data_IF_303275984026
#
_entry.id   IF_303275984026
#
_cell.length_a   1.000
_cell.length_b   1.000
_cell.length_c   1.000
_cell.angle_alpha   90.00
_cell.angle_beta   90.00
_cell.angle_gamma   90.00
#
_symmetry.space_group_name_H-M   'P 1'
#
loop_
_entity.id
_entity.type
_entity.pdbx_description
1 polymer ?
#
# COMPACT_ATOMS: atom_id res chain seq x y z
N UNK A 1 19.41 -15.14 15.04
CA UNK A 1 18.94 -13.84 15.09
C UNK A 1 17.73 -13.51 13.73
N UNK A 2 16.71 -12.42 14.17
CA UNK A 2 16.00 -12.10 12.72
C UNK A 2 16.59 -10.64 12.16
N UNK A 3 16.67 -10.20 10.79
CA UNK A 3 17.83 -9.35 10.73
C UNK A 3 16.61 -8.10 10.19
N UNK A 4 16.77 -7.14 11.07
CA UNK A 4 16.16 -5.91 11.08
C UNK A 4 16.61 -5.14 9.90
N UNK A 5 15.67 -4.09 9.32
CA UNK A 5 16.28 -3.63 8.03
C UNK A 5 15.39 -2.09 8.18
N UNK A 6 16.34 -1.17 8.25
CA UNK A 6 15.26 0.11 7.70
C UNK A 6 15.29 0.70 6.92
N UNK A 7 14.27 1.10 6.28
CA UNK A 7 14.33 1.94 4.72
C UNK A 7 14.25 2.74 4.62
N UNK A 8 14.53 4.28 4.71
CA UNK A 8 14.15 6.08 4.69
C UNK A 8 13.53 5.95 3.13
N UNK A 9 12.98 6.86 2.64
CA UNK A 9 12.30 7.24 1.38
C UNK A 9 12.38 8.98 1.62
N UNK A 10 13.18 9.59 1.04
CA UNK A 10 13.46 11.10 1.06
C UNK A 10 12.33 11.67 -0.20
N UNK A 11 11.20 12.16 -0.03
CA UNK A 11 10.31 13.04 -0.75
C UNK A 11 10.16 13.80 -0.30
N UNK A 12 10.02 14.71 -1.87
CA UNK A 12 9.32 16.03 -1.92
C UNK A 12 8.90 17.32 -0.75
N UNK A 13 7.38 16.42 -0.29
CA UNK A 13 6.63 16.38 0.95
C UNK A 13 6.96 16.06 1.74
N UNK A 14 7.54 14.87 2.56
CA UNK A 14 7.25 13.89 3.38
C UNK A 14 8.49 12.84 3.25
N UNK A 15 9.21 12.85 4.41
CA UNK A 15 10.25 11.53 4.62
C UNK A 15 9.39 10.56 5.13
N UNK A 16 9.27 9.50 5.66
CA UNK A 16 8.93 8.53 5.71
C UNK A 16 10.04 7.11 5.88
N UNK A 17 10.02 6.84 6.95
CA UNK A 17 11.02 5.22 7.35
C UNK A 17 9.99 4.13 7.79
N UNK A 18 10.68 2.86 7.54
CA UNK A 18 9.63 1.80 7.71
C UNK A 18 10.88 1.32 8.34
N UNK A 19 10.77 0.16 9.36
CA UNK A 19 11.69 -1.14 9.84
C UNK A 19 10.95 -1.86 9.93
N UNK A 20 11.27 -2.90 9.11
CA UNK A 20 11.10 -4.36 8.90
C UNK A 20 11.87 -5.15 9.28
N UNK A 21 11.41 -6.37 10.40
CA UNK A 21 12.16 -7.35 10.59
C UNK A 21 11.77 -8.73 9.63
N UNK A 22 12.49 -8.80 9.34
CA UNK A 22 12.65 -10.83 8.71
C UNK A 22 12.31 -12.35 9.44
N UNK A 23 11.27 -12.77 9.46
CA UNK A 23 11.77 -13.64 10.32
C UNK A 23 12.09 -14.93 9.48
N UNK A 24 11.82 -15.55 8.47
CA UNK A 24 12.07 -16.56 7.73
C UNK A 24 12.38 -16.22 6.28
N UNK A 25 12.98 -16.97 5.18
CA UNK A 25 13.71 -16.64 4.10
C UNK A 25 12.50 -15.56 3.48
N UNK A 26 11.57 -15.53 3.14
CA UNK A 26 10.73 -14.53 2.86
C UNK A 26 9.87 -13.61 3.14
N UNK A 27 9.77 -14.57 4.67
CA UNK A 27 8.59 -13.32 5.21
C UNK A 27 9.03 -12.61 6.44
N UNK A 28 8.60 -11.25 6.36
CA UNK A 28 8.88 -10.27 7.63
C UNK A 28 7.34 -9.43 7.88
N UNK A 29 7.75 -8.81 8.87
CA UNK A 29 6.46 -7.89 9.28
C UNK A 29 7.04 -6.40 9.74
N UNK A 30 6.32 -5.73 9.53
CA UNK A 30 6.28 -4.32 9.63
C UNK A 30 7.00 -3.89 11.45
N UNK A 31 7.71 -3.40 11.68
CA UNK A 31 7.78 -2.96 13.60
C UNK A 31 7.96 -1.60 13.54
N UNK A 32 8.06 -0.69 12.85
CA UNK A 32 8.01 0.57 13.37
C UNK A 32 7.56 0.92 11.90
N UNK A 33 6.66 2.56 11.75
CA UNK A 33 6.65 3.28 10.56
C UNK A 33 6.70 4.68 11.25
N UNK A 34 7.80 5.39 11.12
CA UNK A 34 7.87 7.06 10.97
C UNK A 34 7.72 8.07 10.04
N UNK A 35 6.78 8.70 10.00
CA UNK A 35 6.61 9.71 9.03
C UNK A 35 7.14 11.58 9.36
N UNK A 36 7.59 12.14 8.79
CA UNK A 36 8.10 13.34 9.39
C UNK A 36 8.10 14.16 7.80
N UNK A 37 7.22 15.23 8.21
CA UNK A 37 6.52 16.65 7.28
C UNK A 37 7.77 17.51 6.92
N UNK A 38 9.13 17.13 6.59
CA UNK A 38 9.55 17.92 6.00
C UNK A 38 9.69 19.10 5.13
N UNK A 39 8.98 18.94 4.02
CA UNK A 39 8.55 19.90 2.75
C UNK A 39 9.77 20.24 2.50
N UNK A 40 10.41 19.50 2.41
CA UNK A 40 11.92 19.51 1.45
C UNK A 40 12.04 20.45 0.03
N UNK A 41 10.89 20.21 -1.02
CA UNK A 41 10.79 20.76 -1.99
C UNK A 41 9.84 22.48 -1.94
N UNK A 42 9.59 22.56 -0.76
CA UNK A 42 9.45 23.90 -0.36
C UNK A 42 9.97 25.16 -0.81
N UNK A 43 9.68 26.02 -1.74
CA UNK A 43 10.17 27.21 -2.47
C UNK A 43 10.95 26.80 -3.00
N UNK A 44 11.23 24.96 -3.77
CA UNK A 44 12.42 25.29 -4.69
C UNK A 44 11.83 25.48 -6.22
N UNK A 45 10.79 25.47 -6.62
CA UNK A 45 10.30 25.65 -7.86
C UNK A 45 10.21 27.04 -8.50
N UNK A 46 9.90 27.80 -7.19
CA UNK A 46 9.89 29.27 -7.51
C UNK A 46 11.33 29.56 -7.35
N UNK A 47 12.15 28.82 -6.74
CA UNK A 47 13.56 29.85 -7.03
C UNK A 47 14.53 28.86 -7.71
N UNK A 48 13.99 28.62 -9.19
CA UNK A 48 15.04 28.03 -10.05
C UNK A 48 15.54 26.28 -9.56
N UNK A 49 14.15 25.45 -8.87
CA UNK A 49 15.01 24.23 -8.76
C UNK A 49 15.93 23.99 -7.35
N UNK A 50 16.36 25.11 -6.93
CA UNK A 50 16.93 25.26 -5.27
C UNK A 50 16.56 24.61 -4.27
N UNK A 51 16.67 23.60 -3.14
CA UNK A 51 16.23 24.15 -1.73
C UNK A 51 16.86 25.00 -1.02
N UNK A 52 15.51 25.16 -0.54
CA UNK A 52 15.95 26.33 0.38
C UNK A 52 16.58 26.10 1.76
N UNK A 53 17.14 26.18 2.98
CA UNK A 53 18.39 26.03 4.13
C UNK A 53 17.19 25.71 4.76
N UNK A 54 15.83 26.23 4.92
CA UNK A 54 15.02 25.77 6.31
C UNK A 54 14.31 24.78 6.05
N UNK A 55 13.77 24.24 4.95
CA UNK A 55 13.50 22.72 4.09
C UNK A 55 14.98 21.48 4.45
N UNK A 56 15.83 21.78 4.10
CA UNK A 56 17.17 21.38 4.70
C UNK A 56 16.86 21.08 5.66
N UNK A 57 17.29 21.83 6.48
CA UNK A 57 17.16 21.76 8.17
C UNK A 57 16.60 21.07 8.71
N UNK A 58 15.25 21.01 8.77
CA UNK A 58 14.30 20.17 8.89
C UNK A 58 14.44 18.58 8.50
N UNK A 59 14.72 18.52 7.10
CA UNK A 59 15.01 17.26 6.69
C UNK A 59 16.11 16.76 7.01
N UNK A 60 17.44 17.16 7.88
CA UNK A 60 18.45 17.01 8.33
C UNK A 60 17.92 16.42 9.59
N UNK A 61 17.56 17.17 10.40
CA UNK A 61 17.22 16.89 12.09
C UNK A 61 15.69 15.86 12.00
N UNK A 62 15.53 15.58 10.57
CA UNK A 62 14.17 14.25 10.54
C UNK A 62 14.82 12.64 10.55
N UNK A 63 16.18 13.05 9.88
CA UNK A 63 16.88 12.14 9.29
C UNK A 63 17.91 11.38 10.83
N UNK A 64 18.10 12.25 11.42
CA UNK A 64 19.05 12.46 12.62
C UNK A 64 18.10 11.44 13.83
N UNK A 65 16.76 11.91 13.57
CA UNK A 65 15.64 11.04 14.62
C UNK A 65 15.55 9.58 13.95
N UNK A 66 15.02 9.45 12.41
CA UNK A 66 15.41 8.20 12.05
C UNK A 66 16.41 7.11 12.50
N UNK A 67 17.47 7.96 12.20
CA UNK A 67 18.31 7.10 12.45
C UNK A 67 19.16 6.45 14.01
N UNK A 68 18.16 7.14 15.27
CA UNK A 68 18.11 7.63 16.64
C UNK A 68 17.24 5.70 16.44
N UNK A 69 16.04 6.35 16.44
CA UNK A 69 15.50 5.14 16.03
C UNK A 69 15.87 3.79 15.59
N UNK A 70 16.35 3.79 14.29
CA UNK A 70 16.81 2.77 13.15
C UNK A 70 17.97 1.88 14.40
N UNK A 71 18.84 2.56 15.43
CA UNK A 71 19.72 2.42 15.94
C UNK A 71 19.37 1.46 17.52
N UNK A 72 18.32 2.58 18.02
CA UNK A 72 17.66 1.48 18.96
C UNK A 72 16.66 0.60 18.61
N UNK A 73 16.10 0.19 17.21
CA UNK A 73 15.50 -1.26 17.09
C UNK A 73 16.94 -2.01 16.99
N UNK A 74 18.00 -1.56 16.99
CA UNK A 74 19.27 -2.56 16.35
C UNK A 74 19.21 -3.08 14.55
N UNK A 75 18.77 -2.13 14.02
CA UNK A 75 18.77 -2.09 12.24
C UNK A 75 20.35 -2.44 12.13
N UNK A 76 20.11 -3.46 10.82
CA UNK A 76 21.23 -4.34 10.86
C UNK A 76 21.88 -3.34 9.51
N UNK A 77 20.65 -2.81 8.86
CA UNK A 77 21.06 -2.25 7.53
C UNK A 77 20.10 -1.06 7.47
N UNK A 78 20.54 -0.18 6.53
CA UNK A 78 19.70 1.29 6.64
C UNK A 78 19.65 1.41 5.30
N UNK A 79 18.98 1.20 4.37
CA UNK A 79 18.48 1.62 2.80
C UNK A 79 17.76 2.83 2.79
N UNK A 80 18.87 4.00 2.46
CA UNK A 80 18.00 5.12 2.10
C UNK A 80 17.95 6.13 0.76
N UNK A 81 16.50 6.21 0.30
CA UNK A 81 16.60 6.35 -1.43
C UNK A 81 16.08 8.29 -1.08
N UNK A 82 16.68 8.81 -2.09
CA UNK A 82 15.84 10.23 -2.00
C UNK A 82 15.42 9.83 -3.84
N UNK A 83 14.20 10.80 -4.04
CA UNK A 83 13.31 10.90 -5.47
C UNK A 83 13.17 12.53 -5.65
N UNK A 84 12.18 12.81 -6.43
CA UNK A 84 12.80 13.93 -7.19
C UNK A 84 13.31 15.22 -6.56
N UNK A 85 12.80 15.31 -4.98
CA UNK A 85 13.27 16.43 -4.52
C UNK A 85 14.93 16.78 -4.41
N UNK A 86 15.65 15.53 -4.48
CA UNK A 86 17.06 15.72 -4.63
C UNK A 86 17.55 15.43 -5.79
N UNK A 87 16.90 14.47 -6.80
CA UNK A 87 17.16 14.40 -7.73
C UNK A 87 17.42 15.98 -8.52
N UNK A 88 15.87 16.76 -8.81
CA UNK A 88 16.11 17.75 -10.21
C UNK A 88 16.47 18.60 -9.19
N UNK A 89 17.21 18.88 -7.66
CA UNK A 89 17.55 20.10 -7.02
C UNK A 89 19.12 20.18 -7.51
N UNK A 90 19.42 21.70 -7.82
CA UNK A 90 20.89 21.91 -8.34
C UNK A 90 21.80 21.76 -7.42
N UNK A 91 21.33 22.09 -6.25
CA UNK A 91 21.99 22.52 -4.94
C UNK A 91 22.04 21.24 -4.68
N UNK A 92 21.47 19.97 -4.19
CA UNK A 92 21.12 18.73 -3.69
C UNK A 92 22.67 18.31 -3.11
N UNK A 93 23.65 18.49 -3.89
CA UNK A 93 24.78 17.81 -3.47
C UNK A 93 25.33 18.44 -2.13
N UNK A 94 24.85 19.47 -1.69
CA UNK A 94 25.31 20.26 -0.67
C UNK A 94 24.44 19.78 0.55
N UNK A 95 22.98 18.92 0.48
CA UNK A 95 22.72 18.75 1.54
C UNK A 95 22.94 17.10 1.60
N UNK A 96 23.07 16.22 0.37
CA UNK A 96 23.34 14.91 0.46
C UNK A 96 25.36 14.84 1.07
N UNK A 97 26.07 16.09 0.80
CA UNK A 97 27.68 15.63 1.28
C UNK A 97 27.22 15.82 2.90
N UNK A 98 26.17 16.87 3.33
CA UNK A 98 26.55 17.35 4.73
C UNK A 98 25.64 16.10 5.61
N UNK A 99 24.86 15.41 5.16
CA UNK A 99 24.11 13.96 5.50
C UNK A 99 25.18 12.93 5.96
N UNK A 100 26.17 12.67 4.55
CA UNK A 100 26.88 11.59 5.03
C UNK A 100 27.88 12.35 5.70
N UNK A 101 28.44 13.32 5.98
CA UNK A 101 29.83 13.48 6.38
C UNK A 101 28.77 13.80 8.02
N UNK A 102 28.15 14.47 8.66
CA UNK A 102 27.88 14.52 9.68
C UNK A 102 26.97 12.99 10.45
N UNK A 103 26.37 12.56 9.73
CA UNK A 103 25.39 11.36 9.72
C UNK A 103 25.88 9.99 9.55
N UNK A 104 27.13 10.03 8.51
CA UNK A 104 27.58 8.51 8.39
C UNK A 104 26.79 8.12 7.09
N UNK A 105 25.63 8.57 7.09
CA UNK A 105 24.16 8.27 6.21
C UNK A 105 24.68 8.69 4.13
N UNK A 106 24.54 7.25 3.48
CA UNK A 106 24.65 7.75 2.24
C UNK A 106 23.19 7.54 1.53
N UNK A 107 22.86 8.62 1.07
CA UNK A 107 21.32 8.71 0.18
C UNK A 107 21.80 8.20 -0.91
N UNK A 108 21.03 7.33 -1.41
CA UNK A 108 21.02 6.66 -3.06
C UNK A 108 19.75 7.73 -3.42
N UNK A 109 19.99 8.88 -4.23
CA UNK A 109 19.24 9.64 -5.38
C UNK A 109 18.86 8.61 -6.65
N UNK A 110 17.74 8.33 -7.01
CA UNK A 110 16.79 7.15 -7.52
C UNK A 110 16.68 8.51 -9.06
N UNK A 111 16.37 7.66 -10.33
CA UNK A 111 15.78 8.31 -11.44
C UNK A 111 14.03 8.00 -11.41
N UNK A 112 13.66 8.31 -11.79
CA UNK A 112 12.04 8.15 -11.85
C UNK A 112 11.47 6.95 -12.48
N UNK A 113 12.20 6.23 -13.20
CA UNK A 113 11.98 5.06 -13.76
C UNK A 113 12.02 4.07 -12.45
N UNK A 114 12.94 4.21 -12.34
CA UNK A 114 13.74 3.23 -10.32
C UNK A 114 12.73 3.65 -9.11
N UNK A 115 12.24 4.78 -9.15
CA UNK A 115 11.00 5.07 -8.08
C UNK A 115 10.15 4.05 -8.55
N UNK A 116 9.59 4.58 -9.89
CA UNK A 116 8.36 3.50 -10.50
C UNK A 116 8.42 2.15 -10.27
N UNK A 117 9.65 1.95 -10.58
CA UNK A 117 9.86 0.13 -10.71
C UNK A 117 9.60 -0.55 -9.18
N UNK A 118 10.37 0.65 -8.07
CA UNK A 118 9.91 0.03 -6.86
C UNK A 118 8.80 0.06 -6.68
N UNK A 119 7.75 0.77 -6.52
CA UNK A 119 6.02 1.26 -6.59
C UNK A 119 5.76 -0.43 -7.66
N UNK A 120 6.12 -0.25 -8.48
CA UNK A 120 5.82 -1.51 -9.16
C UNK A 120 6.34 -2.78 -8.18
N UNK A 121 7.56 -2.98 -7.79
CA UNK A 121 7.97 -4.65 -7.22
C UNK A 121 6.97 -4.65 -5.95
N UNK A 122 6.83 -3.37 -5.26
CA UNK A 122 5.91 -3.38 -3.99
C UNK A 122 4.59 -3.99 -4.42
N UNK A 123 3.61 -3.38 -5.50
CA UNK A 123 2.38 -3.51 -5.64
C UNK A 123 2.25 -4.74 -6.23
N UNK A 124 3.17 -5.24 -7.26
CA UNK A 124 2.66 -6.53 -8.02
C UNK A 124 3.21 -7.91 -7.05
N UNK A 125 3.62 -7.93 -5.96
CA UNK A 125 4.09 -8.90 -4.65
C UNK A 125 3.13 -8.98 -3.07
N UNK A 126 2.50 -7.35 -3.46
CA UNK A 126 2.11 -7.51 -2.04
C UNK A 126 0.42 -7.23 -2.18
N UNK A 127 0.18 -6.54 -3.53
CA UNK A 127 -1.50 -7.07 -3.74
C UNK A 127 -1.79 -8.54 -4.68
N UNK A 128 -3.05 -9.01 -4.19
CA UNK A 128 -3.62 -9.93 -4.93
C UNK A 128 -3.73 -9.46 -6.50
N UNK A 129 -4.05 -8.35 -7.43
CA UNK A 129 -4.15 -8.37 -8.53
C UNK A 129 -2.84 -8.75 -9.44
N UNK A 130 -3.29 -9.01 -10.31
CA UNK A 130 -2.23 -9.26 -11.40
C UNK A 130 -1.95 -8.44 -12.49
N UNK A 131 -2.92 -7.89 -12.92
CA UNK A 131 -2.66 -6.66 -13.88
C UNK A 131 -3.54 -5.51 -13.55
N UNK A 132 -2.76 -4.16 -14.11
CA UNK A 132 -2.78 -3.10 -13.06
C UNK A 132 -2.15 -1.84 -13.92
N UNK A 133 -2.17 -0.60 -14.00
CA UNK A 133 -1.16 0.52 -14.01
C UNK A 133 -1.34 0.77 -12.49
N UNK A 134 0.22 1.19 -12.05
CA UNK A 134 0.49 2.12 -11.06
C UNK A 134 0.03 3.50 -10.89
N UNK A 135 -0.66 4.09 -10.12
CA UNK A 135 0.07 5.63 -10.00
C UNK A 135 0.19 5.95 -8.82
N UNK A 136 1.47 6.31 -8.51
CA UNK A 136 2.25 6.93 -7.44
C UNK A 136 1.97 8.69 -7.63
N UNK A 137 1.63 9.54 -6.84
CA UNK A 137 1.39 10.63 -6.90
C UNK A 137 2.08 11.17 -6.13
N UNK A 138 3.44 12.20 -6.52
CA UNK A 138 4.17 12.05 -5.14
C UNK A 138 4.04 13.81 -5.49
N UNK A 139 5.12 14.25 -4.37
CA UNK A 139 5.20 16.01 -4.48
C UNK A 139 5.50 16.74 -5.73
N UNK A 140 7.00 16.46 -6.95
CA UNK A 140 7.22 16.70 -7.51
C UNK A 140 7.27 15.76 -9.08
N UNK A 141 6.85 14.42 -8.53
CA UNK A 141 6.26 14.02 -9.78
C UNK A 141 5.51 12.35 -9.86
N UNK A 142 4.94 11.84 -10.46
CA UNK A 142 4.31 10.67 -10.49
C UNK A 142 4.17 10.04 -11.26
N UNK A 143 4.68 8.63 -11.06
CA UNK A 143 4.93 7.45 -11.64
C UNK A 143 4.29 6.27 -11.85
N UNK A 144 4.61 5.62 -13.18
CA UNK A 144 3.39 5.12 -13.54
C UNK A 144 4.09 3.16 -13.93
N UNK A 145 3.90 2.66 -13.84
CA UNK A 145 4.36 1.07 -13.73
C UNK A 145 3.67 0.12 -14.44
N UNK A 146 3.73 -0.27 -15.40
CA UNK A 146 2.81 -1.44 -15.69
C UNK A 146 2.55 -3.04 -15.55
N UNK A 147 1.90 -3.04 -15.04
CA UNK A 147 2.00 -4.77 -14.48
C UNK A 147 0.86 -6.05 -14.86
N UNK A 148 1.51 -6.74 -15.67
CA UNK A 148 0.72 -8.22 -16.23
C UNK A 148 1.50 -9.16 -15.80
N UNK A 149 0.07 -10.30 -15.10
CA UNK A 149 0.75 -11.31 -14.81
C UNK A 149 1.77 -11.36 -13.79
N UNK A 150 1.75 -10.23 -12.66
CA UNK A 150 2.58 -9.94 -11.57
C UNK A 150 3.49 -9.74 -11.82
N UNK A 151 4.16 -9.47 -13.78
CA UNK A 151 5.27 -8.79 -14.30
C UNK A 151 5.19 -7.25 -14.87
N UNK A 152 6.03 -6.84 -14.21
CA UNK A 152 6.48 -5.51 -14.22
C UNK A 152 6.93 -5.25 -16.09
N UNK A 153 5.81 -4.90 -17.02
CA UNK A 153 6.24 -4.50 -18.62
C UNK A 153 7.32 -3.29 -18.59
N UNK A 154 6.81 -2.06 -17.86
CA UNK A 154 7.38 -0.67 -17.86
C UNK A 154 7.17 0.13 -16.99
N UNK A 155 7.81 0.95 -16.55
CA UNK A 155 8.11 2.00 -15.87
C UNK A 155 8.32 3.47 -16.05
N UNK A 156 7.76 4.58 -15.51
CA UNK A 156 8.08 5.65 -16.49
C UNK A 156 7.56 6.78 -14.92
N UNK A 157 8.15 7.85 -15.32
CA UNK A 157 8.00 9.14 -14.46
C UNK A 157 7.80 10.32 -15.31
N UNK A 158 6.60 11.14 -14.70
CA UNK A 158 6.10 12.21 -15.42
C UNK A 158 6.43 13.21 -14.16
N UNK A 159 7.29 14.60 -14.74
CA UNK A 159 7.27 15.49 -14.13
C UNK A 159 5.38 16.26 -13.40
N UNK A 160 4.80 15.67 -12.92
CA UNK A 160 3.76 16.23 -12.36
C UNK A 160 3.84 15.71 -11.02
N UNK A 161 3.84 16.79 -10.25
CA UNK A 161 3.86 16.18 -8.79
C UNK A 161 2.80 17.23 -7.94
N UNK A 162 1.99 17.32 -7.17
CA UNK A 162 0.95 18.11 -6.41
C UNK A 162 2.15 19.19 -5.80
N UNK A 163 3.36 19.05 -5.26
CA UNK A 163 4.05 20.81 -4.80
C UNK A 163 4.40 21.61 -6.01
N UNK A 164 4.58 20.47 -6.98
CA UNK A 164 4.95 21.35 -8.89
C UNK A 164 4.05 22.01 -9.31
N UNK A 165 2.76 21.29 -9.20
CA UNK A 165 1.50 21.74 -9.51
C UNK A 165 1.03 22.96 -8.85
N UNK A 166 1.19 22.97 -7.36
CA UNK A 166 0.84 24.10 -6.36
C UNK A 166 1.60 25.37 -6.97
N UNK A 167 2.83 25.14 -6.89
CA UNK A 167 3.70 26.31 -6.98
C UNK A 167 3.89 27.07 -8.49
N UNK A 168 3.74 26.07 -9.20
CA UNK A 168 3.97 26.81 -10.98
C UNK A 168 2.66 27.15 -11.35
N UNK A 169 1.40 26.60 -10.92
CA UNK A 169 0.11 26.78 -11.79
C UNK A 169 -1.02 27.23 -10.18
N UNK A 170 -1.39 26.36 -9.34
CA UNK A 170 -2.23 26.96 -8.23
C UNK A 170 -2.17 28.26 -7.56
N UNK A 171 -0.70 28.51 -7.57
CA UNK A 171 -1.15 29.64 -6.16
C UNK A 171 -0.93 31.01 -6.99
N UNK A 172 -1.28 30.99 -8.50
CA UNK A 172 -1.55 31.60 -9.99
C UNK A 172 -2.61 32.19 -9.99
N UNK A 173 -3.37 30.95 -9.96
CA UNK A 173 -4.92 30.86 -10.55
C UNK A 173 -4.58 30.51 -11.73
N UNK A 174 -3.66 29.35 -12.33
CA UNK A 174 -3.68 28.85 -13.76
C UNK A 174 -3.84 27.71 -13.60
N UNK A 175 -5.30 27.34 -13.59
CA UNK A 175 -5.97 26.04 -13.40
C UNK A 175 -5.72 25.58 -14.99
N UNK A 176 -6.22 26.12 -15.98
CA UNK A 176 -6.18 25.45 -17.55
C UNK A 176 -4.79 25.07 -17.55
N UNK A 177 -3.96 25.98 -17.41
CA UNK A 177 -2.45 25.47 -17.94
C UNK A 177 -1.95 24.25 -17.08
N UNK A 178 -2.43 23.72 -15.92
CA UNK A 178 -1.98 23.27 -14.57
C UNK A 178 -3.03 21.70 -15.73
N UNK A 179 -4.19 22.03 -16.33
CA UNK A 179 -4.62 20.88 -17.01
C UNK A 179 -3.95 20.71 -17.83
N UNK A 180 -3.40 21.36 -19.01
CA UNK A 180 -2.71 21.50 -20.50
C UNK A 180 -1.33 21.06 -20.21
N UNK A 181 -0.64 21.12 -18.89
CA UNK A 181 0.18 20.80 -18.67
C UNK A 181 0.41 19.36 -18.08
N UNK A 182 -0.59 19.09 -17.58
CA UNK A 182 -0.41 17.33 -17.41
C UNK A 182 -1.24 16.72 -18.61
N UNK A 183 -1.70 16.92 -18.92
CA UNK A 183 -2.17 16.38 -20.13
C UNK A 183 -1.07 15.98 -21.63
N UNK A 184 0.05 17.15 -21.31
CA UNK A 184 1.51 17.11 -22.35
C UNK A 184 1.94 16.02 -22.00
N UNK A 185 2.21 15.98 -20.34
CA UNK A 185 3.15 15.32 -20.19
C UNK A 185 2.77 13.63 -20.27
N UNK A 186 1.05 13.25 -19.96
CA UNK A 186 0.47 12.14 -19.91
C UNK A 186 0.89 11.45 -21.51
N UNK A 187 1.00 12.24 -22.57
CA UNK A 187 1.44 11.94 -23.90
C UNK A 187 2.37 10.86 -23.98
N UNK A 188 3.23 10.93 -22.94
CA UNK A 188 4.50 9.78 -22.62
C UNK A 188 3.77 8.02 -22.32
N UNK A 189 2.63 8.35 -21.19
CA UNK A 189 2.20 7.14 -21.20
C UNK A 189 1.65 6.23 -22.63
N UNK A 190 1.24 6.95 -23.53
CA UNK A 190 0.50 6.12 -24.56
C UNK A 190 1.63 6.23 -25.89
N UNK A 191 2.62 6.82 -25.66
CA UNK A 191 3.75 6.86 -26.35
C UNK A 191 4.29 5.32 -26.15
N UNK A 192 4.33 4.34 -24.86
CA UNK A 192 4.84 3.44 -24.39
C UNK A 192 4.31 1.76 -25.42
N UNK A 193 2.98 2.26 -26.33
CA UNK A 193 2.63 1.57 -26.82
C UNK A 193 1.97 0.02 -26.63
N UNK A 194 1.68 0.08 -24.87
CA UNK A 194 0.91 -0.72 -23.81
C UNK A 194 -0.35 -0.86 -23.61
N UNK A 195 -1.15 -1.49 -23.79
CA UNK A 195 -2.33 -1.71 -23.24
C UNK A 195 -2.66 -0.95 -22.10
N UNK A 196 -3.80 0.15 -21.74
CA UNK A 196 -3.80 0.37 -20.56
C UNK A 196 -4.94 -0.65 -19.65
N UNK A 197 -4.80 -1.12 -18.49
CA UNK A 197 -5.70 -1.61 -18.16
C UNK A 197 -6.36 -0.51 -17.53
N UNK A 198 -7.68 -0.81 -17.61
CA UNK A 198 -9.13 -0.41 -16.73
C UNK A 198 -8.78 0.00 -15.45
N UNK A 199 -8.13 -1.26 -14.81
CA UNK A 199 -8.14 -1.00 -13.35
C UNK A 199 -6.52 -0.54 -13.28
N UNK A 200 -6.28 0.92 -12.11
CA UNK A 200 -5.50 1.41 -11.34
C UNK A 200 -5.00 1.03 -10.29
N UNK A 201 -3.67 1.04 -9.50
CA UNK A 201 -2.99 0.66 -8.40
C UNK A 201 -3.04 2.09 -7.51
N UNK A 202 -3.55 2.85 -6.75
CA UNK A 202 -3.77 4.16 -6.73
C UNK A 202 -2.32 4.09 -4.94
N UNK A 203 -1.37 4.62 -5.63
CA UNK A 203 -0.42 4.97 -4.26
C UNK A 203 -0.13 6.26 -3.90
N UNK A 204 0.71 6.80 -2.98
CA UNK A 204 1.22 7.88 -2.27
C UNK A 204 -0.16 8.86 -1.10
N UNK A 205 -0.02 9.97 -0.71
CA UNK A 205 -0.68 10.35 0.45
C UNK A 205 -2.27 11.06 -0.31
N UNK A 206 -2.66 11.64 -1.91
CA UNK A 206 -3.41 12.33 -1.99
C UNK A 206 -4.48 10.93 -2.05
N UNK A 207 -4.36 9.91 -2.87
CA UNK A 207 -4.79 9.19 -3.12
C UNK A 207 -5.82 7.54 -1.79
N UNK A 208 -4.20 7.65 -0.81
CA UNK A 208 -5.00 7.26 0.43
C UNK A 208 -5.64 7.94 1.01
N UNK A 209 -5.57 9.63 0.87
CA UNK A 209 -7.00 10.22 1.85
C UNK A 209 -7.98 10.52 1.23
N UNK A 210 -8.52 10.16 -0.50
CA UNK A 210 -9.55 10.30 -0.65
C UNK A 210 -10.21 8.62 -0.93
N UNK A 211 -9.42 7.94 -0.73
CA UNK A 211 -9.85 6.22 -0.77
C UNK A 211 -10.20 6.08 0.73
N UNK A 212 -9.59 6.91 1.92
CA UNK A 212 -10.16 6.62 3.57
C UNK A 212 -11.39 7.52 3.45
N UNK A 213 -11.97 8.81 2.95
CA UNK A 213 -13.04 9.72 2.92
C UNK A 213 -13.92 8.88 2.18
N UNK A 214 -14.06 8.34 0.86
CA UNK A 214 -14.91 6.85 0.70
C UNK A 214 -15.12 6.07 1.67
N UNK A 215 -14.15 5.20 2.29
CA UNK A 215 -14.44 3.97 3.02
C UNK A 215 -15.40 4.96 4.25
N UNK A 216 -15.08 5.84 4.97
CA UNK A 216 -15.76 6.40 5.64
C UNK A 216 -17.17 6.65 5.45
N UNK A 217 -17.19 7.61 4.00
CA UNK A 217 -18.36 8.38 3.94
C UNK A 217 -19.26 6.71 3.17
N UNK A 218 -19.20 5.39 3.18
CA UNK A 218 -19.42 4.33 2.66
C UNK A 218 -19.84 2.87 4.30
N UNK A 219 -18.96 4.08 5.47
CA UNK A 219 -19.40 2.70 6.07
C UNK A 219 -18.86 1.85 6.28
N UNK A 220 -17.71 1.63 5.50
CA UNK A 220 -16.66 0.53 5.10
C UNK A 220 -16.25 -0.47 6.04
N UNK A 221 -16.82 -1.56 6.54
CA UNK A 221 -16.16 -2.27 7.76
C UNK A 221 -14.85 -2.65 8.24
N UNK A 222 -14.08 -2.52 7.08
CA UNK A 222 -12.45 -2.72 7.54
C UNK A 222 -11.85 -1.52 7.48
N UNK A 223 -11.02 -1.01 8.10
CA UNK A 223 -9.83 0.07 8.60
C UNK A 223 -8.79 0.30 7.44
N UNK A 224 -8.19 -1.23 6.64
CA UNK A 224 -7.28 -1.30 6.20
C UNK A 224 -7.43 -1.07 4.82
N UNK A 225 -6.47 0.43 4.57
CA UNK A 225 -6.62 0.75 3.22
C UNK A 225 -5.81 0.24 2.61
N UNK A 226 -4.74 -0.62 2.40
CA UNK A 226 -4.30 -1.69 1.89
C UNK A 226 -5.32 -3.03 0.52
N UNK A 227 -5.52 -2.59 -0.27
CA UNK A 227 -5.84 -3.98 -0.84
C UNK A 227 -7.97 -2.92 -1.09
N UNK A 228 -8.35 -1.91 -0.66
CA UNK A 228 -9.29 -1.23 -0.90
C UNK A 228 -9.51 -0.76 -2.20
N UNK A 229 -10.49 -1.16 -3.03
CA UNK A 229 -11.15 -1.25 -4.23
C UNK A 229 -12.46 0.33 -4.10
N UNK A 230 -12.29 0.34 -5.64
CA UNK A 230 -13.70 1.57 -5.41
C UNK A 230 -13.84 1.68 -7.27
N UNK A 231 -15.27 1.75 -7.52
CA UNK A 231 -15.09 2.52 -8.93
C UNK A 231 -15.35 3.71 -9.12
N UNK A 232 -14.38 4.64 -10.03
CA UNK A 232 -14.10 5.88 -10.71
C UNK A 232 -15.47 6.64 -10.74
N UNK A 233 -16.51 5.67 -11.09
CA UNK A 233 -17.43 6.70 -11.61
C UNK A 233 -18.59 7.09 -10.21
N UNK A 234 -18.40 6.04 -9.57
CA UNK A 234 -18.94 6.32 -8.02
C UNK A 234 -19.09 7.42 -7.16
N UNK A 235 -17.41 7.74 -7.62
CA UNK A 235 -16.70 8.57 -6.40
C UNK A 235 -16.50 10.12 -7.12
N UNK A 236 -17.17 10.25 -8.21
CA UNK A 236 -16.42 11.31 -9.35
C UNK A 236 -17.34 12.85 -7.96
N UNK A 237 -18.14 12.97 -7.80
CA UNK A 237 -19.12 13.62 -6.98
C UNK A 237 -18.43 14.08 -6.01
N UNK A 238 -17.19 12.99 -5.07
CA UNK A 238 -16.54 13.53 -4.25
C UNK A 238 -15.13 14.68 -4.53
N UNK A 239 -14.69 14.15 -5.52
CA UNK A 239 -13.23 14.61 -6.13
C UNK A 239 -13.85 15.94 -6.75
N UNK A 240 -14.90 16.21 -7.28
CA UNK A 240 -15.64 17.26 -7.74
C UNK A 240 -15.85 18.37 -6.78
N UNK A 241 -16.30 18.08 -5.67
CA UNK A 241 -16.04 18.69 -4.15
C UNK A 241 -15.17 19.25 -3.29
N UNK A 242 -14.05 18.21 -3.96
CA UNK A 242 -13.33 19.03 -2.92
C UNK A 242 -12.65 19.70 -3.90
N UNK A 243 -12.80 19.82 -5.11
CA UNK A 243 -12.15 20.43 -6.57
C UNK A 243 -12.55 22.27 -5.75
N UNK A 244 -13.65 22.08 -5.55
CA UNK A 244 -14.63 23.29 -5.37
C UNK A 244 -14.35 24.07 -4.17
N UNK A 245 -14.15 23.10 -3.21
CA UNK A 245 -13.75 23.83 -1.85
C UNK A 245 -13.18 25.26 -2.18
N UNK A 246 -13.12 25.83 -1.65
CA UNK A 246 -12.69 27.29 -1.58
C UNK A 246 -11.99 27.39 0.13
N UNK A 247 -12.44 27.06 1.27
CA UNK A 247 -11.45 26.82 2.66
C UNK A 247 -11.40 25.72 2.77
N UNK A 248 -10.27 25.87 4.06
CA UNK A 248 -10.04 24.72 4.78
C UNK A 248 -11.01 23.95 5.69
N UNK A 249 -12.40 25.03 6.15
CA UNK A 249 -12.97 24.22 6.68
C UNK A 249 -14.18 23.24 6.05
N UNK A 250 -14.48 23.83 4.96
CA UNK A 250 -15.26 23.21 4.02
C UNK A 250 -14.72 21.73 3.47
N UNK A 251 -12.99 21.93 3.25
CA UNK A 251 -12.38 20.51 3.45
C UNK A 251 -12.31 19.55 4.14
N UNK A 252 -12.36 20.73 5.47
CA UNK A 252 -12.49 19.48 6.72
C UNK A 252 -14.32 18.69 6.92
N UNK A 253 -15.07 19.50 6.77
CA UNK A 253 -16.44 19.27 6.34
C UNK A 253 -16.30 17.95 5.79
N UNK A 254 -15.82 18.09 4.27
CA UNK A 254 -15.41 16.87 3.60
C UNK A 254 -14.74 15.28 4.23
N UNK A 255 -14.49 15.97 4.82
CA UNK A 255 -13.66 14.66 5.61
C UNK A 255 -12.02 14.81 5.72
N UNK A 256 -11.65 15.92 5.25
CA UNK A 256 -10.15 15.72 4.85
C UNK A 256 -9.06 16.80 6.17
N UNK A 257 -8.57 15.65 6.38
CA UNK A 257 -7.43 15.83 7.56
C UNK A 257 -6.54 16.85 7.43
N UNK A 258 -6.58 17.56 8.68
CA UNK A 258 -5.59 19.23 8.43
C UNK A 258 -4.09 18.97 7.70
N UNK A 259 -3.66 17.95 8.26
CA UNK A 259 -2.39 17.84 7.58
C UNK A 259 -2.29 17.51 5.89
N UNK A 260 -3.66 17.75 5.17
CA UNK A 260 -3.39 17.31 4.17
C UNK A 260 -4.46 18.89 2.90
N UNK A 261 -4.93 19.65 3.71
CA UNK A 261 -5.29 20.71 3.18
C UNK A 261 -4.52 21.51 2.53
N UNK A 262 -2.53 21.72 2.24
CA UNK A 262 -2.02 22.08 1.16
C UNK A 262 -1.71 21.33 0.18
N UNK A 263 -2.45 20.31 0.34
CA UNK A 263 -1.63 19.40 -1.23
C UNK A 263 -2.88 18.15 -1.56
N UNK A 264 -3.84 18.23 -0.70
CA UNK A 264 -5.04 17.48 -1.50
C UNK A 264 -6.05 18.17 -2.74
N UNK A 265 -6.26 19.39 -3.27
CA UNK A 265 -6.84 19.81 -3.91
C UNK A 265 -6.03 19.43 -5.22
N UNK A 266 -4.65 19.76 -5.19
CA UNK A 266 -3.62 19.82 -6.27
C UNK A 266 -3.56 17.78 -6.52
N UNK A 267 -3.23 17.43 -5.57
CA UNK A 267 -3.37 15.81 -5.74
C UNK A 267 -4.71 15.28 -6.13
N UNK A 268 -5.90 15.73 -5.78
CA UNK A 268 -6.97 15.38 -6.53
C UNK A 268 -7.28 15.72 -7.92
N UNK A 269 -7.13 16.93 -8.02
CA UNK A 269 -6.76 17.52 -9.45
C UNK A 269 -6.14 16.86 -10.66
N UNK A 270 -4.51 16.77 -10.14
CA UNK A 270 -3.77 15.57 -10.81
C UNK A 270 -4.46 14.05 -11.27
N UNK A 271 -5.30 13.57 -9.99
CA UNK A 271 -5.33 12.05 -10.25
C UNK A 271 -6.45 11.68 -11.06
N UNK A 272 -8.27 12.91 -10.89
CA UNK A 272 -9.12 12.95 -11.80
C UNK A 272 -8.60 12.99 -13.15
N UNK A 273 -7.23 14.08 -13.27
CA UNK A 273 -7.29 14.18 -14.82
C UNK A 273 -6.50 13.07 -15.61
N UNK A 274 -5.80 12.17 -14.32
CA UNK A 274 -5.27 10.81 -15.23
C UNK A 274 -6.28 10.24 -15.45
N UNK A 275 -6.88 9.64 -14.40
CA UNK A 275 -8.51 9.00 -14.30
C UNK A 275 -9.07 8.59 -15.48
N UNK A 276 -9.54 10.30 -15.66
CA UNK A 276 -10.21 10.55 -17.00
C UNK A 276 -9.98 10.53 -18.17
N UNK A 277 -8.54 10.82 -18.51
CA UNK A 277 -7.68 10.53 -19.72
C UNK A 277 -7.12 8.79 -20.18
N UNK A 278 -6.40 8.41 -18.98
CA UNK A 278 -6.10 7.01 -19.39
C UNK A 278 -7.41 6.38 -19.05
N UNK A 279 -8.82 6.19 -19.37
CA UNK A 279 -10.16 5.63 -19.06
C UNK A 279 -10.13 4.58 -17.88
N UNK A 280 -9.50 4.94 -16.68
CA UNK A 280 -9.52 4.05 -15.66
C UNK A 280 -11.03 4.05 -14.99
N UNK A 281 -11.59 2.63 -14.36
CA UNK A 281 -12.91 2.49 -14.20
C UNK A 281 -12.70 1.97 -12.86
N UNK A 282 -11.49 1.32 -12.18
CA UNK A 282 -11.50 0.85 -10.98
C UNK A 282 -10.44 1.07 -10.46
N UNK A 283 -9.92 1.64 -9.16
CA UNK A 283 -8.96 1.82 -8.58
C UNK A 283 -8.85 0.84 -7.04
N UNK A 284 -7.87 -0.02 -6.79
CA UNK A 284 -7.41 -0.78 -5.77
C UNK A 284 -6.36 0.10 -5.24
N UNK A 285 -6.43 0.69 -3.89
CA UNK A 285 -5.68 1.46 -3.30
C UNK A 285 -4.07 0.30 -2.60
N UNK A 286 -2.97 1.17 -2.82
CA UNK A 286 -1.99 0.84 -2.16
C UNK A 286 -1.48 1.20 -0.67
N UNK A 287 -1.49 0.49 0.47
CA UNK A 287 -0.67 0.89 1.64
C UNK A 287 0.69 0.69 1.23
N UNK A 288 1.32 0.28 0.48
CA UNK A 288 2.84 -0.02 0.01
C UNK A 288 3.39 0.90 -1.25
N UNK A 289 4.18 1.16 -1.13
CA UNK A 289 4.79 1.99 -2.36
C UNK A 289 6.44 1.77 -2.27
N UNK A 290 7.37 3.00 -2.61
CA UNK A 290 8.99 2.88 -2.90
C UNK A 290 9.17 2.14 -1.92
N UNK A 291 9.12 2.53 -0.73
CA UNK A 291 9.93 1.65 0.78
C UNK A 291 9.75 0.35 0.79
N UNK A 292 8.59 -0.27 0.58
CA UNK A 292 8.58 -1.55 0.97
C UNK A 292 9.42 -1.90 -1.07
N UNK A 293 9.05 -1.74 -1.82
CA UNK A 293 9.81 -1.28 -3.29
C UNK A 293 11.36 -2.04 -2.89
N UNK A 294 12.10 -1.06 -2.24
CA UNK A 294 13.19 -0.94 -1.87
C UNK A 294 13.88 -2.15 -0.70
N UNK A 295 12.94 -2.27 0.23
CA UNK A 295 13.33 -3.65 1.03
C UNK A 295 13.17 -4.74 0.22
N UNK A 296 11.71 -4.44 -0.96
CA UNK A 296 11.74 -6.09 -1.42
C UNK A 296 12.75 -6.53 -2.39
N UNK A 297 13.25 -5.38 -3.13
CA UNK A 297 14.04 -5.42 -4.07
C UNK A 297 15.64 -6.60 -3.22
N UNK A 298 16.05 -5.51 -2.16
CA UNK A 298 16.83 -6.31 -1.57
C UNK A 298 16.53 -7.61 -1.48
N UNK A 299 15.72 -7.74 -0.46
CA UNK A 299 15.07 -9.42 0.02
C UNK A 299 14.89 -10.23 -1.00
N UNK A 300 14.06 -10.03 -2.14
CA UNK A 300 14.34 -10.97 -3.60
C UNK A 300 15.24 -10.55 -4.62
N UNK A 301 16.20 -10.13 -4.25
CA UNK A 301 17.69 -10.15 -5.36
C UNK A 301 17.68 -11.40 -5.71
N UNK A 302 17.55 -12.46 -5.47
CA UNK A 302 18.06 -14.00 -6.37
C UNK A 302 16.59 -14.51 -7.01
N UNK A 303 15.29 -13.89 -6.52
CA UNK A 303 14.09 -14.38 -7.49
C UNK A 303 13.76 -13.64 -8.51
N UNK A 304 14.48 -12.74 -9.09
CA UNK A 304 13.95 -11.51 -9.90
C UNK A 304 13.11 -10.28 -9.11
N UNK A 305 13.20 -10.26 -7.99
CA UNK A 305 12.22 -9.37 -7.34
C UNK A 305 10.79 -10.06 -7.00
N UNK A 306 10.89 -11.01 -7.45
CA UNK A 306 9.30 -11.62 -6.97
C UNK A 306 9.00 -12.91 -5.93
N UNK A 307 8.39 -13.16 -5.08
CA UNK A 307 8.00 -14.11 -4.24
C UNK A 307 8.21 -15.48 -4.82
N UNK A 308 8.09 -16.56 -4.46
CA UNK A 308 7.56 -18.18 -4.89
C UNK A 308 6.76 -18.20 -5.55
N UNK A 309 6.23 -18.98 -6.55
CA UNK A 309 5.03 -19.75 -7.08
C UNK A 309 4.09 -20.02 -5.26
N UNK A 310 3.21 -20.33 -4.93
CA UNK A 310 2.56 -20.32 -3.68
C UNK A 310 2.68 -20.27 -2.80
N UNK A 311 3.71 -19.27 -2.71
CA UNK A 311 4.00 -18.12 -1.12
C UNK A 311 3.25 -17.10 -0.83
N UNK A 312 2.62 -17.10 0.13
CA UNK A 312 1.98 -16.01 0.55
C UNK A 312 2.50 -15.54 1.93
N UNK A 313 3.37 -14.38 1.23
CA UNK A 313 3.63 -13.55 2.74
C UNK A 313 3.23 -13.10 4.05
N UNK A 314 1.61 -12.97 4.23
CA UNK A 314 1.20 -12.70 5.11
C UNK A 314 0.54 -13.68 5.88
N UNK A 315 0.64 -15.02 5.58
CA UNK A 315 0.28 -16.49 5.88
C UNK A 315 1.69 -16.82 6.72
N UNK A 316 2.78 -17.07 6.06
CA UNK A 316 4.29 -16.92 6.45
C UNK A 316 4.35 -16.19 7.56
N UNK A 317 4.25 -15.26 7.80
CA UNK A 317 4.45 -13.97 8.36
C UNK A 317 3.50 -14.00 9.53
N UNK A 318 2.35 -14.66 10.06
CA UNK A 318 1.68 -14.94 10.82
C UNK A 318 1.68 -16.41 11.26
N UNK A 319 2.40 -17.44 10.70
CA UNK A 319 2.80 -18.57 11.50
C UNK A 319 4.12 -18.29 12.37
N UNK A 320 4.77 -17.35 11.41
CA UNK A 320 6.37 -17.49 11.95
C UNK A 320 5.99 -16.42 13.20
N UNK A 321 5.18 -15.44 13.59
CA UNK A 321 5.27 -14.33 14.49
C UNK A 321 4.51 -15.21 15.97
N UNK A 322 3.11 -15.89 15.58
CA UNK A 322 2.92 -16.56 16.93
C UNK A 322 3.89 -18.09 16.66
N UNK A 323 4.68 -18.47 16.10
CA UNK A 323 5.53 -19.51 16.15
C UNK A 323 4.54 -21.34 16.31
N UNK A 324 3.60 -21.24 15.12
CA UNK A 324 2.94 -22.12 14.76
C UNK A 324 3.68 -23.35 14.35
N UNK A 325 3.71 -24.18 14.37
CA UNK A 325 4.24 -25.58 14.05
C UNK A 325 3.89 -25.89 12.64
N UNK A 326 5.02 -25.67 11.44
CA UNK A 326 4.45 -25.52 9.81
C UNK A 326 4.26 -26.65 9.56
N UNK A 327 4.57 -27.94 10.24
CA UNK A 327 4.30 -29.43 10.11
C UNK A 327 2.99 -29.41 10.05
N UNK A 328 2.21 -29.40 11.24
CA UNK A 328 0.95 -29.07 11.84
C UNK A 328 0.00 -28.38 10.88
N UNK A 329 0.44 -27.27 10.29
CA UNK A 329 -0.36 -26.26 9.94
C UNK A 329 -0.38 -26.77 8.21
N UNK A 330 0.93 -27.30 7.78
CA UNK A 330 0.54 -27.89 6.84
C UNK A 330 -0.11 -29.41 6.48
N UNK A 331 -0.32 -30.09 7.44
CA UNK A 331 -1.21 -30.91 7.65
C UNK A 331 -2.67 -30.86 7.47
N UNK A 332 -2.79 -30.05 8.70
CA UNK A 332 -4.46 -29.18 8.69
C UNK A 332 -4.93 -28.51 6.80
N UNK A 333 -4.03 -28.07 6.47
CA UNK A 333 -4.05 -27.49 4.81
C UNK A 333 -5.00 -28.45 4.37
N UNK A 334 -4.10 -29.75 4.34
CA UNK A 334 -3.37 -30.89 3.27
C UNK A 334 -4.75 -31.60 3.56
N UNK A 335 -5.12 -31.55 4.92
CA UNK A 335 -6.94 -32.27 5.30
C UNK A 335 -7.79 -31.42 4.81
N UNK A 336 -7.87 -30.00 4.90
CA UNK A 336 -8.98 -29.45 4.40
C UNK A 336 -9.34 -29.22 3.31
N UNK A 337 -7.84 -29.40 2.11
CA UNK A 337 -8.05 -30.05 0.81
C UNK A 337 -8.63 -30.99 0.66
N UNK A 338 -8.71 -32.11 1.24
CA UNK A 338 -9.28 -33.10 1.14
C UNK A 338 -10.84 -32.96 1.40
N UNK A 339 -11.12 -32.90 2.60
CA UNK A 339 -12.07 -32.49 3.24
C UNK A 339 -13.49 -31.72 2.20
N UNK A 340 -12.76 -30.70 1.50
CA UNK A 340 -13.40 -29.91 0.69
C UNK A 340 -13.87 -30.95 -1.01
N UNK A 341 -12.81 -31.30 -1.33
CA UNK A 341 -13.34 -32.00 -2.35
C UNK A 341 -13.87 -33.39 -2.16
N UNK A 342 -13.92 -34.40 -0.99
CA UNK A 342 -14.81 -35.38 -0.61
C UNK A 342 -16.40 -35.31 -0.49
N UNK A 343 -16.70 -33.51 0.13
CA UNK A 343 -17.96 -32.78 0.57
C UNK A 343 -18.54 -32.35 -1.07
N UNK A 344 -17.59 -32.04 -2.41
CA UNK A 344 -17.99 -31.53 -3.16
C UNK A 344 -19.06 -32.03 -3.67
N UNK A 345 -19.92 -32.35 -3.91
CA UNK A 345 -20.78 -32.76 -4.45
C UNK A 345 -22.01 -32.78 -3.61
N UNK A 346 -22.00 -32.01 -2.02
CA UNK A 346 -23.37 -31.38 -1.10
C UNK A 346 -23.18 -30.15 -1.32
N UNK A 347 -21.87 -29.45 -1.15
CA UNK A 347 -21.59 -28.01 -0.53
C UNK A 347 -21.55 -27.91 -2.31
N UNK A 348 -21.75 -27.67 -3.37
CA UNK A 348 -21.14 -27.47 -4.88
C UNK A 348 -20.56 -25.66 -4.73
N UNK A 349 -19.64 -25.38 -3.71
CA UNK A 349 -19.06 -24.62 -3.63
C UNK A 349 -17.86 -24.10 -4.72
N UNK A 350 -17.36 -22.91 -4.93
CA UNK A 350 -16.62 -23.08 -6.34
C UNK A 350 -15.22 -23.29 -5.38
N UNK A 351 -14.48 -22.80 -6.69
CA UNK A 351 -12.80 -23.43 -6.31
C UNK A 351 -11.84 -22.54 -5.53
N UNK A 352 -12.47 -21.63 -5.47
CA UNK A 352 -11.73 -20.23 -4.96
C UNK A 352 -12.32 -20.04 -3.30
N UNK A 353 -12.62 -20.91 -2.62
CA UNK A 353 -13.44 -21.05 -1.36
C UNK A 353 -12.32 -22.25 -0.99
N UNK A 354 -11.32 -23.18 -1.86
CA UNK A 354 -11.03 -24.14 -1.82
C UNK A 354 -9.46 -23.53 -0.86
N UNK A 355 -8.60 -22.86 -1.43
CA UNK A 355 -7.63 -22.33 -1.14
C UNK A 355 -7.99 -21.17 -0.16
N UNK A 356 -9.06 -20.67 0.48
CA UNK A 356 -9.90 -19.74 1.51
C UNK A 356 -9.56 -20.85 2.57
N UNK A 357 -10.22 -21.80 2.43
CA UNK A 357 -10.66 -22.91 3.57
C UNK A 357 -9.02 -23.54 3.76
N UNK A 358 -8.07 -23.62 3.04
CA UNK A 358 -6.76 -24.13 3.32
C UNK A 358 -5.98 -23.01 4.05
N UNK A 359 -6.51 -21.77 3.66
CA UNK A 359 -5.50 -20.45 4.47
C UNK A 359 -5.92 -20.56 6.36
N UNK A 360 -7.51 -21.00 5.93
CA UNK A 360 -8.13 -20.92 7.34
C UNK A 360 -7.56 -21.99 8.08
N UNK A 361 -7.79 -22.87 7.79
CA UNK A 361 -6.86 -24.39 8.34
C UNK A 361 -5.57 -24.09 8.90
N UNK A 362 -5.02 -23.57 7.82
CA UNK A 362 -3.48 -23.17 8.20
C UNK A 362 -3.33 -22.44 9.51
N UNK A 363 -4.13 -21.33 9.80
CA UNK A 363 -3.91 -19.90 10.50
C UNK A 363 -5.23 -20.52 11.81
N UNK A 364 -5.75 -21.87 11.87
CA UNK A 364 -6.92 -21.74 13.01
C UNK A 364 -5.85 -21.46 14.34
N UNK A 365 -5.09 -21.85 14.70
CA UNK A 365 -4.71 -21.93 16.14
C UNK A 365 -4.16 -20.87 16.12
N UNK A 366 -4.07 -19.67 15.82
CA UNK A 366 -3.10 -18.45 15.51
C UNK A 366 -3.57 -17.91 17.08
N UNK A 367 -4.50 -17.68 17.41
CA UNK A 367 -6.08 -17.36 18.68
C UNK A 367 -5.36 -17.83 19.75
N UNK A 368 -4.96 -19.24 19.72
CA UNK A 368 -4.53 -20.06 21.28
C UNK A 368 -3.18 -19.16 21.91
N UNK A 369 -2.35 -18.63 21.19
CA UNK A 369 -1.53 -17.88 21.56
C UNK A 369 -1.21 -16.52 22.81
N UNK A 370 -2.81 -16.18 22.17
CA UNK A 370 -3.37 -14.81 23.59
C UNK A 370 -3.95 -15.83 24.70
N UNK A 371 -5.14 -16.61 24.39
CA UNK A 371 -5.95 -17.41 25.05
C UNK A 371 -7.03 -18.84 24.45
N UNK A 372 -6.87 -19.64 25.30
CA UNK A 372 -7.26 -21.20 24.65
C UNK A 372 -8.87 -21.01 24.23
N UNK A 373 -9.63 -20.62 25.44
CA UNK A 373 -10.87 -20.65 25.86
C UNK A 373 -11.45 -19.30 24.82
N UNK A 374 -10.96 -18.54 24.32
CA UNK A 374 -10.91 -17.67 22.90
C UNK A 374 -10.82 -17.65 22.29
N UNK A 375 -9.98 -18.65 21.96
CA UNK A 375 -8.87 -18.91 20.18
C UNK A 375 -9.22 -18.52 18.68
N UNK A 376 -10.80 -18.74 18.91
CA UNK A 376 -11.59 -18.39 17.36
C UNK A 376 -11.86 -16.84 17.55
N UNK A 377 -12.05 -16.67 18.49
CA UNK A 377 -12.28 -14.84 18.78
C UNK A 377 -11.11 -14.07 18.39
N UNK A 378 -10.14 -14.20 18.92
CA UNK A 378 -8.64 -13.75 19.13
C UNK A 378 -7.98 -13.62 17.46
N UNK A 379 -8.39 -15.42 17.00
CA UNK A 379 -8.01 -15.51 15.41
C UNK A 379 -8.38 -14.96 14.81
N UNK A 380 -9.61 -14.51 14.75
CA UNK A 380 -10.56 -13.70 14.24
C UNK A 380 -9.81 -12.22 13.93
N UNK A 381 -9.58 -11.87 15.21
CA UNK A 381 -9.06 -9.98 15.30
C UNK A 381 -7.17 -10.17 14.56
N UNK A 382 -6.50 -10.87 14.77
CA UNK A 382 -5.51 -11.54 14.21
C UNK A 382 -5.20 -11.75 12.80
N UNK A 383 -6.27 -12.13 12.13
CA UNK A 383 -6.37 -12.36 10.48
C UNK A 383 -7.29 -11.71 9.94
N UNK A 384 -7.60 -10.32 10.69
CA UNK A 384 -8.43 -8.93 10.30
C UNK A 384 -7.17 -8.39 10.23
N UNK A 385 -6.61 -8.33 10.84
CA UNK A 385 -5.31 -7.51 11.19
C UNK A 385 -3.79 -7.77 10.61
N UNK A 386 -3.84 -8.61 9.99
CA UNK A 386 -2.79 -9.56 9.70
C UNK A 386 -2.45 -10.16 8.29
N UNK A 387 -3.35 -10.49 7.93
CA UNK A 387 -3.69 -10.60 6.56
C UNK A 387 -3.76 -9.71 5.35
N UNK A 388 -2.40 -9.07 5.62
CA UNK A 388 -2.19 -7.33 4.97
C UNK A 388 -2.03 -7.69 3.35
N UNK A 389 -1.47 -8.58 2.94
CA UNK A 389 -0.75 -8.90 1.53
C UNK A 389 -0.88 -10.16 1.23
N UNK A 390 -1.33 -9.19 -0.82
CA UNK A 390 -2.05 -10.34 -1.64
C UNK A 390 -3.41 -11.55 -1.32
N UNK A 391 -4.11 -10.94 -0.36
CA UNK A 391 -4.98 -10.87 -0.15
C UNK A 391 -6.27 -9.60 -0.42
N UNK A 392 -7.16 -10.24 -1.48
CA UNK A 392 -8.66 -8.99 -1.10
C UNK A 392 -9.31 -9.04 0.45
N UNK A 393 -9.96 -8.15 0.28
CA UNK A 393 -10.91 -7.56 1.20
C UNK A 393 -11.62 -8.67 1.68
N UNK A 394 -12.28 -9.05 0.86
CA UNK A 394 -13.24 -10.16 1.06
C UNK A 394 -12.87 -11.28 1.34
N UNK A 395 -11.62 -11.80 0.75
CA UNK A 395 -10.90 -13.59 1.22
C UNK A 395 -10.31 -13.18 2.78
N UNK A 396 -9.90 -12.06 3.15
CA UNK A 396 -9.54 -11.74 4.53
C UNK A 396 -10.57 -11.87 5.27
N UNK A 397 -11.80 -11.72 5.09
CA UNK A 397 -13.15 -11.23 5.80
C UNK A 397 -13.69 -13.24 6.09
N UNK A 398 -13.65 -13.39 4.73
CA UNK A 398 -14.06 -14.99 4.85
C UNK A 398 -13.33 -15.47 5.71
N UNK A 399 -11.74 -15.66 5.73
CA UNK A 399 -10.89 -16.33 5.99
C UNK A 399 -10.81 -16.02 7.77
N UNK A 400 -11.06 -14.86 8.05
CA UNK A 400 -11.60 -14.49 9.24
C UNK A 400 -12.54 -15.25 10.26
N UNK A 401 -13.55 -14.89 9.63
CA UNK A 401 -15.51 -15.87 9.43
C UNK A 401 -15.24 -17.11 9.69
N UNK A 402 -14.53 -17.64 8.92
CA UNK A 402 -14.35 -18.87 8.88
C UNK A 402 -13.59 -19.67 9.89
N UNK A 403 -12.65 -19.24 10.11
CA UNK A 403 -12.22 -19.63 11.72
C UNK A 403 -12.57 -19.17 13.14
N UNK A 404 -13.48 -18.28 12.74
CA UNK A 404 -14.04 -17.60 14.23
C UNK A 404 -15.57 -18.41 14.72
N UNK A 405 -15.94 -18.75 13.66
CA UNK A 405 -17.18 -19.84 13.68
C UNK A 405 -16.72 -21.55 13.16
N UNK A 406 -15.60 -21.80 13.26
CA UNK A 406 -15.23 -23.10 13.37
C UNK A 406 -14.96 -23.99 14.82
N UNK A 407 -16.48 -23.73 15.36
CA UNK A 407 -16.71 -24.73 16.45
C UNK A 407 -18.26 -25.16 16.89
N UNK A 408 -19.05 -25.59 17.37
CA UNK A 408 -20.10 -26.36 17.58
C UNK A 408 -21.83 -25.56 17.00
N UNK A 409 -21.32 -24.42 17.26
CA UNK A 409 -22.19 -23.51 16.73
C UNK A 409 -21.88 -22.83 14.96
N UNK A 410 -23.15 -23.17 14.08
CA UNK A 410 -22.54 -22.92 12.75
C UNK A 410 -22.86 -20.93 12.81
N UNK A 411 -22.26 -20.16 12.40
CA UNK A 411 -23.17 -19.02 12.17
C UNK A 411 -24.25 -18.70 11.62
N UNK A 412 -25.03 -17.36 12.16
CA UNK A 412 -26.49 -16.99 11.67
C UNK A 412 -26.37 -15.42 10.97
N UNK A 413 -27.14 -15.11 10.47
CA UNK A 413 -27.20 -13.95 9.67
C UNK A 413 -26.57 -13.07 10.43
N UNK A 414 -27.21 -12.91 11.85
CA UNK A 414 -26.70 -11.66 12.33
C UNK A 414 -25.00 -11.92 13.32
N UNK A 415 -24.31 -12.59 12.66
CA UNK A 415 -23.26 -12.85 12.95
C UNK A 415 -22.27 -12.16 12.10
N UNK A 416 -22.93 -12.61 10.78
CA UNK A 416 -21.94 -11.79 10.01
C UNK A 416 -22.59 -10.77 9.05
N UNK A 417 -23.82 -9.74 9.48
CA UNK A 417 -24.45 -9.06 9.47
C UNK A 417 -23.54 -7.40 9.03
N UNK A 418 -22.71 -7.77 9.59
CA UNK A 418 -21.72 -5.98 9.50
C UNK A 418 -20.68 -6.11 8.66
N UNK A 419 -20.51 -7.17 8.11
CA UNK A 419 -19.58 -7.64 7.30
C UNK A 419 -20.12 -8.16 5.35
N UNK A 420 -21.68 -8.12 5.62
CA UNK A 420 -22.50 -8.77 4.44
C UNK A 420 -22.21 -8.57 3.05
N UNK A 421 -21.44 -7.64 2.83
CA UNK A 421 -21.14 -6.98 1.72
C UNK A 421 -19.87 -7.87 1.49
N UNK A 422 -19.04 -7.83 2.41
CA UNK A 422 -18.02 -8.62 2.30
C UNK A 422 -17.76 -10.15 1.72
N UNK A 423 -18.99 -10.54 2.78
CA UNK A 423 -19.54 -11.73 2.92
C UNK A 423 -20.11 -12.72 1.69
N UNK A 424 -19.66 -14.42 1.26
CA UNK A 424 -20.70 -15.02 0.33
C UNK A 424 -22.14 -14.88 1.11
N UNK A 425 -23.03 -15.68 0.58
CA UNK A 425 -24.09 -16.11 1.80
C UNK A 425 -23.71 -16.62 2.54
N UNK A 426 -24.69 -17.32 3.57
CA UNK A 426 -24.98 -17.64 4.98
C UNK A 426 -24.31 -19.28 4.53
N UNK A 427 -25.23 -19.84 3.90
CA UNK A 427 -24.89 -21.32 3.31
C UNK A 427 -23.58 -21.49 3.12
N UNK A 428 -22.67 -20.77 2.39
CA UNK A 428 -21.12 -20.98 2.49
C UNK A 428 -20.23 -20.70 3.26
N UNK A 429 -20.64 -19.43 4.16
CA UNK A 429 -20.01 -19.79 5.55
C UNK A 429 -20.13 -20.43 6.33
N UNK A 430 -21.35 -21.28 6.34
CA UNK A 430 -21.57 -22.52 7.32
C UNK A 430 -21.03 -23.78 6.74
N UNK A 431 -21.02 -24.16 5.66
CA UNK A 431 -19.82 -24.86 4.71
C UNK A 431 -18.31 -24.65 5.07
N UNK A 432 -18.20 -23.89 5.15
CA UNK A 432 -16.45 -23.40 5.31
C UNK A 432 -16.21 -23.44 6.69
N UNK A 433 -17.50 -23.05 8.00
CA UNK A 433 -17.31 -23.22 9.35
C UNK A 433 -17.12 -24.48 9.40
N UNK A 434 -17.83 -25.41 9.08
CA UNK A 434 -17.90 -26.40 8.98
C UNK A 434 -16.94 -27.65 8.79
N UNK A 435 -16.43 -27.67 7.85
CA UNK A 435 -15.47 -28.26 7.11
C UNK A 435 -13.95 -27.45 7.95
N UNK A 436 -13.60 -26.91 9.43
CA UNK A 436 -13.09 -26.97 9.27
C UNK A 436 -13.21 -27.18 11.46
N UNK A 437 -14.18 -27.59 11.48
CA UNK A 437 -14.65 -27.31 13.03
C UNK A 437 -14.77 -29.49 13.01
#
# INVERSE_FOLDING_TARGET
>A
MSKITTVIDIGSNSMRMVVLEKSSRFAFSLINETKSRVKISEGCYENGGNLQEIPMERAYQSLKSFLNISNALKSRKVLCVATSALRDAPNSKVFLNRVKNDLGLSIKVIDGEKESYFGGVATSNLLHDDEFITIDIGGGSTEFCFVKDKKILKSISLNIGTVRIKELYFNKNNIKGAKEYILENLKKVFEQNIDIPSKAVGIGGSIRTLSKMIMDKNEYPLDAIHGFTYNVNAEKKLFENILKADTNDELQELGVKKDRFDTIKEGTFIFKTILDELDIKEVVTSGVGVREGVYLTDLLRNSNHRFPNNFNVSVKSLLDRFELNEKQSAYFGNNAKKIFEVLKPLHNLDDKFKELLVVSSKLHSVGSSLNFYKKNDNAFEFILNGLNYDFQHTSRVIVAHTIKFSKKSLPKHSDIEEYKELLPNLETMQWLSFMIA
#
